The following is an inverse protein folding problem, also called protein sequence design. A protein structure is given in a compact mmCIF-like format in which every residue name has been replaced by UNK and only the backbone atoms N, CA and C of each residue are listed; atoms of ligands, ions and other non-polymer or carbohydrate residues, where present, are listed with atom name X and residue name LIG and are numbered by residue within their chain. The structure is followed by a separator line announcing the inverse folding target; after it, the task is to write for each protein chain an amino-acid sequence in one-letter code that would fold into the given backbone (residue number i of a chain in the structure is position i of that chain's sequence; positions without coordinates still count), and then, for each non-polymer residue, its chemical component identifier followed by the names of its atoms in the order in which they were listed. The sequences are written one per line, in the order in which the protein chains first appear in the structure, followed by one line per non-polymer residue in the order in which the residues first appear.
data_IF_118807704309
#
_entry.id   IF_118807704309
#
_cell.length_a   1.000
_cell.length_b   1.000
_cell.length_c   1.000
_cell.angle_alpha   90.00
_cell.angle_beta   90.00
_cell.angle_gamma   90.00
#
_symmetry.space_group_name_H-M   'P 1'
#
loop_
_entity.id
_entity.type
_entity.pdbx_description
1 polymer ?
#
# COMPACT_ATOMS: atom_id res chain seq x y z
N UNK A 1 6.93 -28.37 8.10
CA UNK A 1 6.62 -29.50 8.00
C UNK A 1 6.59 -30.22 6.39
N UNK A 2 7.00 -30.91 6.00
CA UNK A 2 7.26 -31.79 5.15
C UNK A 2 6.04 -32.32 4.14
N UNK A 3 4.64 -31.82 4.85
CA UNK A 3 3.45 -32.36 4.39
C UNK A 3 2.31 -30.96 5.71
N UNK A 4 1.39 -30.52 4.49
CA UNK A 4 0.12 -29.80 5.19
C UNK A 4 -1.01 -30.50 4.77
N UNK A 5 -2.31 -30.28 5.86
CA UNK A 5 -3.11 -31.16 5.07
C UNK A 5 -4.28 -29.58 4.81
N UNK A 6 -4.98 -29.90 3.87
CA UNK A 6 -5.95 -28.35 3.55
C UNK A 6 -7.18 -28.57 2.52
N UNK A 7 -7.70 -28.06 2.49
CA UNK A 7 -9.17 -28.28 1.64
C UNK A 7 -8.67 -27.72 0.29
N UNK A 8 -9.35 -28.56 -1.08
CA UNK A 8 -8.38 -29.21 -2.18
C UNK A 8 -9.26 -27.43 -2.84
N UNK A 9 -10.26 -26.71 -2.52
CA UNK A 9 -10.30 -25.16 -2.69
C UNK A 9 -9.20 -24.58 -2.62
N UNK A 10 -8.60 -24.57 -1.75
CA UNK A 10 -7.86 -23.77 -0.70
C UNK A 10 -6.21 -23.62 -1.53
N UNK A 11 -6.37 -24.63 -2.46
CA UNK A 11 -4.93 -24.92 -3.23
C UNK A 11 -5.05 -24.11 -4.42
N UNK A 12 -4.09 -23.37 -4.72
CA UNK A 12 -3.40 -22.55 -6.20
C UNK A 12 -2.22 -23.45 -6.41
N UNK A 13 -2.50 -23.89 -7.60
CA UNK A 13 -1.04 -24.83 -8.83
C UNK A 13 -0.21 -23.56 -8.66
N UNK A 14 1.39 -23.82 -8.08
CA UNK A 14 2.22 -23.17 -8.19
C UNK A 14 2.67 -23.12 -9.91
N UNK A 15 3.02 -22.13 -10.31
CA UNK A 15 3.47 -22.62 -12.31
C UNK A 15 4.81 -22.46 -11.77
N UNK A 16 5.40 -23.46 -12.64
CA UNK A 16 6.73 -24.06 -12.61
C UNK A 16 7.78 -22.83 -12.88
N UNK A 17 7.45 -21.65 -12.98
CA UNK A 17 8.62 -20.65 -13.03
C UNK A 17 8.83 -20.07 -11.75
N UNK A 18 7.81 -20.59 -11.17
CA UNK A 18 7.83 -20.16 -9.94
C UNK A 18 8.71 -20.59 -8.37
N UNK A 19 9.41 -20.31 -7.51
CA UNK A 19 10.05 -21.06 -6.19
C UNK A 19 8.95 -21.11 -5.37
N UNK A 20 9.04 -22.61 -4.21
CA UNK A 20 8.16 -22.31 -3.34
C UNK A 20 8.07 -20.94 -2.37
N UNK A 21 9.29 -19.97 -2.18
CA UNK A 21 9.66 -19.00 -1.43
C UNK A 21 8.76 -17.85 -2.59
N UNK A 22 8.57 -18.14 -3.52
CA UNK A 22 7.86 -17.37 -4.51
C UNK A 22 6.56 -17.26 -3.90
N UNK A 23 6.22 -18.95 -3.96
CA UNK A 23 4.79 -19.44 -3.20
C UNK A 23 4.51 -18.75 -2.08
N UNK A 24 5.34 -18.67 -1.25
CA UNK A 24 5.07 -18.27 0.36
C UNK A 24 4.57 -16.56 0.14
N UNK A 25 5.60 -16.21 -0.18
CA UNK A 25 5.12 -14.61 -0.55
C UNK A 25 3.91 -14.15 -0.98
N UNK A 26 3.82 -15.24 -2.19
CA UNK A 26 2.21 -14.50 -2.70
C UNK A 26 1.00 -15.45 -1.86
N UNK A 27 1.15 -16.49 -1.36
CA UNK A 27 -0.05 -16.79 -0.55
C UNK A 27 -0.33 -15.56 0.83
N UNK A 28 0.69 -14.92 1.07
CA UNK A 28 0.13 -13.98 2.64
C UNK A 28 1.07 -12.34 1.73
N UNK A 29 1.89 -12.19 1.51
CA UNK A 29 2.11 -10.86 1.51
C UNK A 29 1.06 -10.00 -0.10
N UNK A 30 1.81 -11.15 -1.57
CA UNK A 30 1.21 -10.17 -2.35
C UNK A 30 -0.16 -10.68 -2.60
N UNK A 31 -1.22 -11.69 -2.53
CA UNK A 31 -2.53 -11.84 -1.91
C UNK A 31 -3.18 -10.94 -1.30
N UNK A 32 -2.88 -10.85 -0.58
CA UNK A 32 -3.40 -9.29 0.69
C UNK A 32 -3.29 -8.22 -0.04
N UNK A 33 -2.21 -7.82 -0.71
CA UNK A 33 -2.25 -6.07 -1.34
C UNK A 33 -3.26 -6.52 -2.30
N UNK A 34 -2.93 -7.14 -2.96
CA UNK A 34 -3.61 -7.67 -4.33
C UNK A 34 -4.86 -7.40 -4.10
N UNK A 35 -5.76 -8.02 -3.38
CA UNK A 35 -7.19 -7.63 -2.96
C UNK A 35 -7.54 -5.99 -2.57
N UNK A 36 -6.53 -5.45 -1.57
CA UNK A 36 -6.36 -4.06 -1.51
C UNK A 36 -6.39 -3.36 -2.43
N UNK A 37 -5.53 -3.59 -3.54
CA UNK A 37 -5.51 -2.63 -4.41
C UNK A 37 -6.81 -2.53 -5.38
N UNK A 38 -7.47 -3.93 -5.92
CA UNK A 38 -8.58 -4.12 -5.70
C UNK A 38 -9.58 -3.43 -5.51
N UNK A 39 -10.15 -3.63 -4.35
CA UNK A 39 -10.86 -2.50 -3.07
C UNK A 39 -10.73 -1.37 -3.56
N UNK A 40 -9.63 -0.74 -3.66
CA UNK A 40 -9.45 1.11 -3.94
C UNK A 40 -9.18 1.45 -5.67
N UNK A 41 -9.21 0.29 -6.12
CA UNK A 41 -9.49 0.59 -7.82
C UNK A 41 -8.08 0.81 -8.46
N UNK A 42 -6.54 0.66 -8.19
CA UNK A 42 -5.87 1.57 -8.44
C UNK A 42 -5.47 0.80 -10.49
N UNK A 43 -5.44 2.21 -10.90
CA UNK A 43 -5.14 2.20 -12.76
C UNK A 43 -4.32 2.93 -13.03
N UNK A 44 -4.24 2.83 -14.38
CA UNK A 44 -3.27 4.40 -15.03
C UNK A 44 -3.26 5.91 -14.79
N UNK A 45 -4.39 6.06 -14.54
CA UNK A 45 -4.21 7.52 -13.55
C UNK A 45 -3.94 7.80 -12.10
N UNK A 46 -3.93 6.47 -11.79
CA UNK A 46 -3.79 6.91 -10.17
C UNK A 46 -1.97 7.32 -9.94
N UNK A 47 -1.78 8.12 -9.14
CA UNK A 47 -1.00 8.19 -8.30
C UNK A 47 -1.32 7.41 -7.00
N UNK A 48 -0.02 6.96 -6.43
CA UNK A 48 -0.63 6.01 -4.90
C UNK A 48 0.61 6.31 -3.98
N UNK A 49 0.03 6.46 -3.13
CA UNK A 49 1.03 7.10 -1.53
C UNK A 49 1.21 5.36 -0.94
N UNK A 50 2.17 5.19 -0.63
CA UNK A 50 2.36 3.63 0.31
C UNK A 50 3.12 4.12 1.54
N UNK A 51 2.81 4.09 2.75
CA UNK A 51 3.06 3.84 3.82
C UNK A 51 3.98 2.82 5.05
N UNK A 52 5.18 2.82 4.98
CA UNK A 52 5.89 1.18 5.50
C UNK A 52 6.22 0.65 4.39
N UNK A 53 7.31 0.52 4.02
CA UNK A 53 7.89 -0.37 2.72
C UNK A 53 8.76 -1.16 3.52
N UNK A 54 7.82 -2.13 4.27
CA UNK A 54 8.41 -3.48 4.49
C UNK A 54 7.80 -4.80 3.41
N UNK A 55 8.22 -5.89 3.54
CA UNK A 55 7.24 -6.64 2.60
C UNK A 55 6.43 -6.34 1.56
N UNK A 56 5.08 -6.52 2.76
CA UNK A 56 3.89 -5.70 2.43
C UNK A 56 4.19 -4.70 1.77
N UNK A 57 4.21 -3.60 2.08
CA UNK A 57 4.75 -1.82 1.17
C UNK A 57 4.94 -2.33 -0.02
N UNK A 58 6.13 -3.12 -0.31
CA UNK A 58 7.24 -3.23 -1.59
C UNK A 58 6.10 -4.11 -2.06
N UNK A 59 5.46 -5.17 -2.03
CA UNK A 59 4.57 -5.60 -2.59
C UNK A 59 3.60 -4.96 -3.44
N UNK A 60 3.14 -4.31 -2.45
CA UNK A 60 2.28 -2.67 -3.12
C UNK A 60 2.61 -2.21 -4.14
N UNK A 61 3.60 -1.33 -3.40
CA UNK A 61 4.53 -0.64 -5.22
C UNK A 61 4.67 -1.48 -6.34
N UNK A 62 4.71 -3.11 -6.10
CA UNK A 62 5.22 -3.93 -7.19
C UNK A 62 4.10 -3.82 -8.08
N UNK A 63 2.75 -4.25 -7.40
CA UNK A 63 1.92 -4.86 -8.00
C UNK A 63 1.00 -3.28 -8.51
N UNK A 64 0.64 -2.37 -8.05
CA UNK A 64 0.64 -0.69 -8.17
C UNK A 64 1.30 -0.60 -9.31
N UNK A 65 2.61 -0.99 -9.77
CA UNK A 65 3.42 -0.79 -10.88
C UNK A 65 2.77 -1.57 -11.83
N UNK A 66 2.57 -2.66 -11.83
CA UNK A 66 1.98 -3.70 -12.94
C UNK A 66 0.51 -3.96 -13.19
N UNK A 67 -0.59 -2.72 -12.59
CA UNK A 67 -1.36 -2.46 -12.38
C UNK A 67 -1.61 -1.24 -13.53
N UNK A 68 -0.21 -0.83 -13.88
CA UNK A 68 -0.11 0.75 -14.32
C UNK A 68 -0.35 2.03 -13.81
N UNK A 69 0.01 1.81 -12.16
CA UNK A 69 -0.04 3.30 -11.73
C UNK A 69 1.00 4.19 -11.94
N UNK A 70 0.30 5.74 -12.22
CA UNK A 70 1.42 6.73 -12.94
C UNK A 70 2.07 7.30 -12.01
N UNK A 71 2.27 7.22 -10.54
CA UNK A 71 3.21 7.49 -9.81
C UNK A 71 3.22 6.79 -8.50
N UNK A 72 3.97 6.43 -7.87
CA UNK A 72 4.50 5.63 -6.79
C UNK A 72 5.06 6.16 -5.70
N UNK A 73 4.61 6.98 -5.11
CA UNK A 73 5.23 7.25 -3.64
C UNK A 73 5.01 6.59 -2.28
N UNK A 74 6.78 6.58 -1.78
CA UNK A 74 6.58 5.70 -0.44
C UNK A 74 6.92 6.58 0.35
N UNK A 75 6.57 6.35 1.73
CA UNK A 75 6.79 7.16 3.43
C UNK A 75 7.44 5.64 4.17
N UNK A 76 8.95 5.47 4.30
CA UNK A 76 9.23 4.89 5.30
C UNK A 76 9.95 5.58 6.20
N UNK A 77 10.62 5.06 7.33
CA UNK A 77 11.62 5.36 8.20
C UNK A 77 13.43 4.78 8.22
N UNK A 78 13.29 3.67 7.95
CA UNK A 78 14.19 3.10 7.67
C UNK A 78 14.92 3.08 6.40
N UNK A 79 16.06 3.64 6.59
CA UNK A 79 17.20 3.75 5.48
C UNK A 79 17.68 2.68 4.46
N UNK A 80 17.65 1.45 5.26
CA UNK A 80 18.02 0.29 4.37
C UNK A 80 16.79 0.14 2.92
N UNK A 81 15.32 0.00 3.47
CA UNK A 81 14.20 -0.04 3.33
C UNK A 81 13.83 0.89 1.76
N UNK A 82 14.56 2.01 1.93
CA UNK A 82 14.27 3.52 1.52
C UNK A 82 15.06 2.99 0.18
N UNK A 83 16.57 2.69 0.13
CA UNK A 83 17.43 2.51 -0.80
C UNK A 83 17.28 0.98 -1.34
N UNK A 84 16.83 0.44 -0.90
CA UNK A 84 16.08 -1.29 -1.01
C UNK A 84 15.30 -0.70 -2.54
N UNK A 85 13.86 0.19 -1.89
CA UNK A 85 12.84 0.45 -2.83
C UNK A 85 13.51 1.35 -4.31
N UNK A 86 14.28 2.17 -4.25
CA UNK A 86 14.99 3.17 -4.71
C UNK A 86 15.88 2.02 -6.13
N UNK A 87 16.22 1.08 -4.88
CA UNK A 87 17.60 0.49 -6.10
C UNK A 87 16.47 -1.00 -7.33
N UNK A 88 15.28 -1.29 -6.53
CA UNK A 88 14.05 -1.62 -7.38
C UNK A 88 13.75 -1.19 -8.22
N UNK A 89 13.78 0.36 -8.44
CA UNK A 89 12.75 1.10 -9.19
C UNK A 89 11.05 1.16 -8.91
N UNK A 90 11.02 0.64 -7.62
CA UNK A 90 9.44 0.95 -6.93
C UNK A 90 9.24 2.20 -7.01
N UNK A 91 9.91 3.14 -6.79
CA UNK A 91 9.56 4.71 -6.40
C UNK A 91 9.90 5.70 -7.15
N UNK A 92 9.22 6.86 -7.50
CA UNK A 92 9.46 8.15 -8.37
C UNK A 92 9.61 8.66 -7.17
N UNK A 93 8.94 8.63 -5.96
CA UNK A 93 9.20 9.74 -4.91
C UNK A 93 8.71 8.58 -3.32
N UNK A 94 10.70 9.12 -2.98
CA UNK A 94 10.43 8.63 -1.41
C UNK A 94 11.07 9.89 -0.49
N UNK A 95 10.01 9.29 1.36
CA UNK A 95 9.80 10.53 2.30
C UNK A 95 10.01 9.58 3.19
N UNK A 96 11.05 10.70 4.11
CA UNK A 96 11.37 10.02 5.84
C UNK A 96 9.71 11.30 6.37
N UNK A 97 8.88 10.47 7.04
CA UNK A 97 8.16 11.21 7.94
C UNK A 97 8.87 12.40 8.62
N UNK A 98 7.64 13.15 8.88
CA UNK A 98 8.40 14.43 9.46
C UNK A 98 7.10 15.40 9.56
N UNK A 99 7.45 16.84 9.54
CA UNK A 99 6.61 17.93 9.64
C UNK A 99 6.35 18.29 8.04
N UNK A 100 7.17 17.96 7.37
CA UNK A 100 7.37 18.62 5.91
C UNK A 100 6.34 17.27 4.99
N UNK A 101 6.34 16.75 5.52
CA UNK A 101 6.14 15.31 4.72
C UNK A 101 5.00 15.21 3.98
N UNK A 102 3.95 15.83 4.21
CA UNK A 102 2.89 16.34 3.81
C UNK A 102 3.14 17.00 2.43
N UNK A 103 3.14 17.77 2.85
CA UNK A 103 3.77 19.15 2.00
C UNK A 103 4.82 18.57 1.09
N UNK A 104 5.37 17.83 0.94
CA UNK A 104 6.36 16.92 -0.02
C UNK A 104 5.89 16.50 -0.75
N UNK A 105 4.82 15.75 -0.42
CA UNK A 105 3.65 14.54 -1.11
C UNK A 105 2.80 15.20 -1.82
N UNK A 106 2.25 16.51 -1.08
CA UNK A 106 1.13 17.33 -1.60
C UNK A 106 2.31 18.55 -3.47
N UNK A 107 3.47 18.64 -3.18
CA UNK A 107 4.43 19.84 -4.06
C UNK A 107 4.24 18.09 -5.21
N UNK A 108 4.60 16.75 -5.09
CA UNK A 108 4.58 16.27 -6.34
C UNK A 108 3.24 15.44 -6.74
N UNK A 109 2.22 16.22 -6.12
CA UNK A 109 1.02 15.79 -6.55
C UNK A 109 0.29 16.89 -7.01
N UNK A 110 0.77 17.88 -7.36
CA UNK A 110 0.42 19.23 -7.94
C UNK A 110 -0.81 19.67 -7.09
N UNK A 111 -0.40 20.08 -5.56
CA UNK A 111 -1.03 20.50 -4.42
C UNK A 111 -1.91 19.68 -4.24
N UNK A 112 -2.92 18.66 -5.09
CA UNK A 112 -4.03 17.99 -5.08
C UNK A 112 -4.08 16.62 -4.12
N UNK A 113 -3.11 16.02 -3.74
CA UNK A 113 -2.66 14.74 -2.88
C UNK A 113 -2.92 13.68 -3.80
N UNK A 114 -2.72 12.28 -3.45
CA UNK A 114 -2.78 11.31 -3.78
C UNK A 114 -4.12 10.60 -4.88
N UNK A 115 -4.54 10.07 -5.83
CA UNK A 115 -5.63 9.47 -5.96
C UNK A 115 -6.19 8.22 -5.32
N UNK A 116 -4.72 7.22 -4.48
CA UNK A 116 -4.91 6.21 -4.08
C UNK A 116 -3.61 6.26 -3.16
N UNK A 117 -4.17 5.56 -1.74
CA UNK A 117 -3.29 5.65 -0.42
C UNK A 117 -3.42 4.26 0.47
N UNK A 118 -2.40 3.09 0.61
CA UNK A 118 -2.35 1.90 1.25
C UNK A 118 -1.21 2.06 2.32
N UNK A 119 -1.22 1.96 3.53
CA UNK A 119 -1.23 1.56 4.78
C UNK A 119 -0.58 0.32 4.94
N UNK A 120 0.67 -0.16 5.59
CA UNK A 120 1.80 -1.11 5.51
C UNK A 120 2.22 -1.07 6.83
N UNK A 121 1.95 0.03 7.19
CA UNK A 121 3.17 0.24 8.60
C UNK A 121 2.50 0.10 9.74
N UNK A 122 1.15 -0.07 9.96
CA UNK A 122 0.15 0.24 11.10
C UNK A 122 0.09 1.06 12.24
N UNK A 123 1.35 2.44 11.81
CA UNK A 123 1.49 3.16 12.36
C UNK A 123 0.40 4.33 12.85
N UNK A 124 -0.17 5.37 13.33
CA UNK A 124 -1.02 6.04 13.87
C UNK A 124 -0.94 7.26 12.47
N UNK A 125 0.35 7.94 13.30
CA UNK A 125 0.99 8.98 12.34
C UNK A 125 1.04 8.53 10.41
N UNK A 126 1.10 7.79 10.54
CA UNK A 126 1.52 6.87 8.95
C UNK A 126 -0.21 6.79 8.28
N UNK A 127 -0.77 6.16 8.85
CA UNK A 127 -2.19 6.53 8.57
C UNK A 127 -3.00 7.88 8.46
N UNK A 128 -2.61 8.03 9.30
CA UNK A 128 -2.97 9.81 9.55
C UNK A 128 -2.53 10.63 8.06
N UNK A 129 -1.45 9.84 7.56
CA UNK A 129 -0.65 11.26 6.92
C UNK A 129 -1.15 10.83 5.36
N UNK A 130 -1.87 8.85 5.32
CA UNK A 130 -2.52 8.50 3.98
C UNK A 130 -3.80 9.20 3.59
N UNK A 131 -4.32 9.18 4.94
CA UNK A 131 -5.67 10.06 4.70
C UNK A 131 -5.78 11.69 4.23
N UNK A 132 -4.41 12.57 4.78
CA UNK A 132 -4.52 13.67 4.60
C UNK A 132 -4.27 13.92 3.31
N UNK A 133 -2.65 13.01 3.09
CA UNK A 133 -2.30 13.21 1.71
C UNK A 133 -3.26 12.71 0.23
N UNK A 134 -4.64 11.81 0.98
CA UNK A 134 -5.56 11.51 -0.37
C UNK A 134 -6.49 12.71 -0.52
N UNK A 135 -6.18 12.35 -2.13
CA UNK A 135 -7.29 13.73 -2.64
C UNK A 135 -8.47 13.77 -1.92
N UNK A 136 -9.69 14.55 -2.46
CA UNK A 136 -10.74 14.35 -2.59
C UNK A 136 -11.51 13.46 -3.25
N UNK A 137 -12.29 12.62 -3.06
CA UNK A 137 -13.26 11.45 -3.60
C UNK A 137 -11.94 10.46 -3.74
N UNK A 138 -10.70 10.59 -2.93
CA UNK A 138 -9.85 9.17 -3.24
C UNK A 138 -10.01 8.07 -1.94
N UNK A 139 -9.34 7.45 -2.34
CA UNK A 139 -9.24 6.02 -1.44
C UNK A 139 -8.21 5.66 -0.50
N UNK A 140 -8.65 5.29 0.29
CA UNK A 140 -7.58 4.66 1.30
C UNK A 140 -7.41 3.13 1.62
N UNK A 141 -7.03 2.04 1.77
CA UNK A 141 -6.68 0.61 2.34
C UNK A 141 -5.76 0.86 3.47
N UNK A 142 -6.00 0.45 4.47
CA UNK A 142 -5.36 0.05 5.96
C UNK A 142 -4.99 -1.39 5.72
N UNK A 143 -3.97 -1.48 5.63
CA UNK A 143 -3.65 -3.68 5.83
C UNK A 143 -2.68 -3.46 6.60
N UNK A 144 -1.91 -2.62 7.16
CA UNK A 144 -1.00 -2.91 8.40
C UNK A 144 -2.03 -3.37 9.38
N UNK A 145 -1.82 -4.98 10.24
CA UNK A 145 -1.75 -4.85 11.42
C UNK A 145 -1.29 -4.46 12.55
N UNK A 146 -2.23 -4.07 13.38
CA UNK A 146 -1.91 -3.16 14.87
C UNK A 146 -1.97 -2.05 14.77
N UNK A 147 -1.82 -1.23 16.12
CA UNK A 147 -2.07 0.38 16.08
C UNK A 147 -3.45 0.38 15.89
N UNK A 148 -3.17 1.94 15.99
CA UNK A 148 -4.54 3.26 16.33
C UNK A 148 -4.42 3.79 15.16
N UNK A 149 -5.61 4.74 14.57
CA UNK A 149 -5.60 5.72 13.62
C UNK A 149 -6.88 6.85 14.15
N UNK A 150 -6.00 8.07 15.04
CA UNK A 150 -6.85 8.61 15.29
C UNK A 150 -6.78 9.87 13.96
N UNK A 151 -8.26 10.40 13.84
CA UNK A 151 -8.43 11.45 12.31
C UNK A 151 -9.44 12.00 13.50
N UNK A 152 -10.12 13.15 12.81
CA UNK A 152 -11.15 14.36 12.58
C UNK A 152 -11.63 13.85 11.18
N UNK A 153 -13.17 13.28 11.46
CA UNK A 153 -13.94 13.06 10.88
C UNK A 153 -14.32 13.75 9.93
N UNK A 154 -14.38 15.48 10.14
CA UNK A 154 -15.05 16.52 9.18
C UNK A 154 -13.70 16.60 8.23
N UNK A 155 -12.82 17.09 8.63
CA UNK A 155 -11.82 17.77 7.77
C UNK A 155 -11.07 16.62 6.65
N UNK A 156 -11.29 14.88 7.79
CA UNK A 156 -10.19 14.25 7.00
C UNK A 156 -10.71 13.44 6.02
N UNK A 157 -12.27 13.28 6.05
CA UNK A 157 -12.86 12.36 5.64
C UNK A 157 -14.04 13.02 5.02
N UNK A 158 -15.01 13.69 5.59
CA UNK A 158 -16.21 14.62 5.27
C UNK A 158 -16.13 15.39 4.33
N UNK A 159 -15.41 16.40 4.22
CA UNK A 159 -15.51 17.40 3.34
C UNK A 159 -14.62 16.70 1.73
N UNK A 160 -13.48 15.75 2.13
CA UNK A 160 -12.95 15.60 0.88
C UNK A 160 -13.38 14.17 0.29
N UNK A 161 -14.98 13.83 1.08
CA UNK A 161 -15.89 12.70 0.36
C UNK A 161 -14.71 11.16 0.23
N UNK A 162 -14.21 11.22 1.35
CA UNK A 162 -12.85 9.66 1.03
C UNK A 162 -13.24 8.73 1.40
N UNK A 163 -13.33 7.61 0.76
CA UNK A 163 -13.34 6.54 1.30
C UNK A 163 -12.11 5.60 2.03
N UNK A 164 -12.36 4.87 2.98
CA UNK A 164 -11.35 4.37 3.83
C UNK A 164 -11.81 2.72 3.43
N UNK A 165 -11.54 1.79 3.51
CA UNK A 165 -11.38 0.18 3.08
C UNK A 165 -10.35 -0.35 4.44
N UNK A 166 -10.80 -1.42 4.89
CA UNK A 166 -9.99 -2.39 5.70
C UNK A 166 -10.03 -3.42 4.76
N UNK A 167 -8.18 -4.04 4.28
CA UNK A 167 -8.35 -5.63 3.62
C UNK A 167 -7.32 -6.18 4.65
N UNK A 168 -7.58 -7.29 4.92
CA UNK A 168 -7.37 -8.71 5.52
C UNK A 168 -7.18 -10.27 4.92
N UNK A 169 -5.74 -10.77 4.32
CA UNK A 169 -5.66 -11.77 3.97
C UNK A 169 -6.45 -11.74 2.01
N UNK A 170 -6.15 -12.45 1.37
CA UNK A 170 -7.36 -12.61 0.57
C UNK A 170 -8.15 -14.05 0.21
N UNK A 171 -8.87 -13.67 -0.15
CA UNK A 171 -10.20 -14.71 -0.25
C UNK A 171 -9.80 -15.58 -1.95
N UNK A 172 -10.20 -16.84 -2.33
CA UNK A 172 -10.15 -17.35 -3.59
C UNK A 172 -11.38 -17.57 -4.01
#
# INVERSE_FOLDING_TARGET
APYILCDEKDLIHLPDQLTYKDGAQVACGFGTVYEALEKIGVNGNDSILVTGLGPVGLATLMLAKALGANKLIGVEVNDFRIELAKSLHLVDHVFKPGPDCLQKILDVTNGNGVEKALDASANDQARQLAIRATRSYGKIAFVGEGGTCNFNPIPDIIHGQKTIYGSWVTSL
#
